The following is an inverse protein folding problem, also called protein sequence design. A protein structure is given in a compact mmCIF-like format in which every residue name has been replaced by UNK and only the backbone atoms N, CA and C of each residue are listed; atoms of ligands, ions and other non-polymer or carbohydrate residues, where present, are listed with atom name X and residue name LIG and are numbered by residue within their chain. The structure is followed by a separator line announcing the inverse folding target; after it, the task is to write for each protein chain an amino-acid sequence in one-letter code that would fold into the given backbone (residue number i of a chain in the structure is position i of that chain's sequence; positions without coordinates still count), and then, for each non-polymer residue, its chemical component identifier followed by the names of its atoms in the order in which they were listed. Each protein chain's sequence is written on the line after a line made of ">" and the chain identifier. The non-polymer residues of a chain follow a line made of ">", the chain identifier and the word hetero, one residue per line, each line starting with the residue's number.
data_IF_410496267693
#
_entry.id   IF_410496267693
#
_cell.length_a   1.000
_cell.length_b   1.000
_cell.length_c   1.000
_cell.angle_alpha   90.00
_cell.angle_beta   90.00
_cell.angle_gamma   90.00
#
_symmetry.space_group_name_H-M   'P 1'
#
loop_
_entity.id
_entity.type
_entity.pdbx_description
1 polymer ?
#
# COMPACT_ATOMS: atom_id res chain seq x y z
N UNK A 1 2.44 -23.83 3.71
CA UNK A 1 0.90 -23.09 3.23
C UNK A 1 0.62 -23.52 2.45
N UNK A 2 -0.82 -24.48 2.48
CA UNK A 2 -1.46 -24.78 1.08
C UNK A 2 -2.21 -23.14 0.55
N UNK A 3 -2.40 -23.07 -0.65
CA UNK A 3 -3.23 -22.35 -0.87
C UNK A 3 -4.48 -21.91 -0.60
N UNK A 4 -5.33 -22.73 -0.58
CA UNK A 4 -6.30 -23.03 0.60
C UNK A 4 -6.60 -22.10 1.66
N UNK A 5 -5.18 -22.35 2.57
CA UNK A 5 -4.92 -21.52 4.03
C UNK A 5 -5.01 -20.43 3.67
N UNK A 6 -3.73 -20.09 2.47
CA UNK A 6 -3.98 -18.56 2.18
C UNK A 6 -4.90 -17.81 1.58
N UNK A 7 -5.94 -18.29 0.75
CA UNK A 7 -7.29 -17.98 0.04
C UNK A 7 -7.99 -17.74 1.87
N UNK A 8 -7.97 -18.37 2.87
CA UNK A 8 -9.21 -18.44 3.80
C UNK A 8 -9.13 -17.27 4.62
N UNK A 9 -7.54 -17.25 4.81
CA UNK A 9 -7.22 -15.94 5.81
C UNK A 9 -6.92 -14.82 5.14
N UNK A 10 -7.16 -14.67 3.61
CA UNK A 10 -7.00 -13.05 3.18
C UNK A 10 -8.59 -12.90 2.29
N UNK A 11 -9.52 -13.78 2.30
CA UNK A 11 -10.59 -13.72 1.82
C UNK A 11 -11.77 -13.44 2.98
N UNK A 12 -11.04 -13.30 4.19
CA UNK A 12 -12.31 -13.69 5.64
C UNK A 12 -12.79 -12.08 5.70
N UNK A 13 -13.95 -12.02 5.54
CA UNK A 13 -15.14 -10.40 5.98
C UNK A 13 -14.35 -9.58 4.72
N UNK A 14 -13.97 -10.22 3.12
CA UNK A 14 -13.83 -9.73 2.07
C UNK A 14 -15.09 -9.12 1.58
N UNK A 15 -15.80 -10.32 1.39
CA UNK A 15 -17.55 -10.74 0.70
C UNK A 15 -17.13 -10.53 -0.65
N UNK A 16 -18.22 -9.74 -1.48
CA UNK A 16 -17.51 -9.61 -3.08
C UNK A 16 -16.08 -9.29 -3.18
N UNK A 17 -15.29 -8.45 -2.48
CA UNK A 17 -13.96 -8.31 -2.41
C UNK A 17 -13.10 -9.33 -2.58
N UNK A 18 -13.11 -10.72 -2.35
CA UNK A 18 -12.19 -11.73 -1.89
C UNK A 18 -11.55 -12.07 -2.82
N UNK A 19 -11.63 -12.03 -5.04
CA UNK A 19 -10.74 -12.36 -5.67
C UNK A 19 -9.69 -11.51 -5.81
N UNK A 20 -10.31 -9.99 -5.74
CA UNK A 20 -9.34 -8.65 -5.65
C UNK A 20 -8.45 -8.68 -4.53
N UNK A 21 -8.95 -8.97 -3.34
CA UNK A 21 -8.36 -9.23 -2.00
C UNK A 21 -7.35 -10.49 -1.98
N UNK A 22 -7.93 -10.89 -2.59
CA UNK A 22 -6.34 -12.84 -3.01
C UNK A 22 -5.37 -12.04 -3.70
N UNK A 23 -5.80 -12.04 -4.80
CA UNK A 23 -4.49 -11.41 -5.88
C UNK A 23 -3.91 -10.30 -5.17
N UNK A 24 -3.93 -9.39 -4.80
CA UNK A 24 -3.83 -7.92 -4.40
C UNK A 24 -2.96 -8.57 -2.93
N UNK A 25 -3.47 -9.49 -2.11
CA UNK A 25 -2.18 -10.02 -1.09
C UNK A 25 -1.27 -10.66 -1.51
N UNK A 26 -1.39 -10.88 -2.83
CA UNK A 26 0.11 -11.38 -3.44
C UNK A 26 1.26 -9.63 -3.71
N UNK A 27 0.25 -9.30 -4.70
CA UNK A 27 0.81 -8.02 -5.26
C UNK A 27 1.38 -6.87 -4.35
N UNK A 28 0.93 -6.65 -3.36
CA UNK A 28 1.27 -6.07 -2.65
C UNK A 28 2.45 -6.02 -1.57
N UNK A 29 2.97 -7.02 -1.05
CA UNK A 29 3.84 -7.50 -0.18
C UNK A 29 5.18 -7.37 -1.33
N UNK A 30 4.81 -7.97 -2.83
CA UNK A 30 5.98 -7.98 -4.10
C UNK A 30 6.34 -6.36 -4.02
N UNK A 31 5.09 -5.86 -3.94
CA UNK A 31 5.31 -3.88 -4.27
C UNK A 31 5.92 -3.41 -3.17
N UNK A 32 5.85 -3.61 -1.91
CA UNK A 32 6.34 -3.06 -0.62
C UNK A 32 8.01 -3.34 -0.42
N UNK A 33 8.13 -4.96 -0.89
CA UNK A 33 9.63 -5.53 -0.72
C UNK A 33 10.57 -4.58 -1.85
N UNK A 34 10.22 -4.79 -3.47
CA UNK A 34 10.54 -3.78 -4.01
C UNK A 34 11.05 -2.66 -4.04
N UNK A 35 9.71 -2.08 -3.49
CA UNK A 35 9.97 -0.62 -3.53
C UNK A 35 10.87 -0.57 -2.46
N UNK A 36 10.62 -0.62 -1.37
CA UNK A 36 11.56 -1.03 -0.42
C UNK A 36 12.96 -1.01 -0.52
N UNK A 37 13.27 -2.04 -1.19
CA UNK A 37 14.46 -2.51 -1.55
C UNK A 37 15.54 -1.32 -2.66
N UNK A 38 14.41 -1.04 -3.63
CA UNK A 38 14.94 0.51 -4.26
C UNK A 38 15.32 1.65 -3.69
N UNK A 39 14.46 2.04 -2.39
CA UNK A 39 14.79 3.35 -1.96
C UNK A 39 16.08 2.88 -1.08
N UNK A 40 15.70 1.76 -0.38
CA UNK A 40 17.42 1.29 0.67
C UNK A 40 18.60 1.58 -0.34
N UNK A 41 18.82 0.74 -1.79
CA UNK A 41 19.54 1.18 -2.13
C UNK A 41 19.81 2.37 -2.96
N UNK A 42 19.28 3.42 -3.23
CA UNK A 42 19.24 4.60 -3.47
C UNK A 42 19.04 4.68 -4.83
N UNK A 43 18.87 3.62 -5.74
CA UNK A 43 18.87 3.48 -7.25
C UNK A 43 17.32 3.40 -7.75
N UNK A 44 17.00 4.10 -8.85
CA UNK A 44 15.70 4.01 -9.81
C UNK A 44 14.87 4.92 -8.46
N UNK A 45 15.42 6.14 -8.29
CA UNK A 45 14.16 6.49 -7.16
C UNK A 45 12.42 6.92 -7.59
N UNK A 46 12.65 7.14 -9.54
CA UNK A 46 11.13 7.20 -9.86
C UNK A 46 10.59 6.01 -9.82
N UNK A 47 11.00 5.25 -9.89
CA UNK A 47 10.04 3.50 -10.29
C UNK A 47 10.27 2.91 -8.34
N UNK A 48 11.23 3.45 -7.96
CA UNK A 48 10.70 3.36 -6.59
C UNK A 48 9.56 3.89 -5.50
N UNK A 49 9.27 5.37 -6.22
CA UNK A 49 8.34 5.78 -5.51
C UNK A 49 7.13 5.78 -5.92
N UNK A 50 6.71 5.12 -7.25
CA UNK A 50 5.43 5.17 -8.39
C UNK A 50 4.94 3.36 -7.51
N UNK A 51 6.16 2.73 -7.38
CA UNK A 51 5.44 1.26 -6.62
C UNK A 51 5.45 1.21 -5.30
N UNK A 52 6.20 1.49 -4.18
CA UNK A 52 6.00 2.38 -3.40
C UNK A 52 4.60 2.84 -2.69
N UNK A 53 4.18 4.29 -4.06
CA UNK A 53 3.05 4.70 -3.59
C UNK A 53 2.11 4.10 -4.15
N UNK A 54 2.06 3.14 -5.25
CA UNK A 54 0.85 2.62 -5.28
C UNK A 54 0.45 1.24 -4.19
N UNK A 55 1.40 0.78 -4.13
CA UNK A 55 1.31 0.14 -2.74
C UNK A 55 0.84 1.03 -1.14
N UNK A 56 1.04 1.71 -0.50
CA UNK A 56 0.68 2.12 0.18
C UNK A 56 -0.85 3.36 0.12
N UNK A 57 -1.08 3.82 -0.97
CA UNK A 57 -2.24 4.42 -1.45
C UNK A 57 -3.01 3.47 -1.75
N UNK A 58 -2.93 2.14 -2.09
CA UNK A 58 -4.13 0.97 -2.48
C UNK A 58 -4.69 0.60 -1.05
N UNK A 59 -3.66 0.55 0.20
CA UNK A 59 -4.23 0.30 1.62
C UNK A 59 -5.70 1.35 2.01
N UNK A 60 -5.70 2.60 2.06
CA UNK A 60 -6.60 2.94 2.26
C UNK A 60 -8.05 3.01 1.27
N UNK A 61 -7.76 3.17 0.28
CA UNK A 61 -8.88 2.77 -0.79
C UNK A 61 -9.20 1.42 -0.82
N UNK A 62 -8.60 0.14 -0.46
CA UNK A 62 -9.29 -0.79 -0.37
C UNK A 62 -10.21 -1.05 1.21
N UNK A 63 -9.62 -0.13 2.09
CA UNK A 63 -10.08 -0.25 3.68
C UNK A 63 -11.59 0.55 3.46
N UNK A 64 -11.59 1.73 2.82
CA UNK A 64 -12.97 2.22 2.26
C UNK A 64 -13.65 1.35 1.46
N UNK A 65 -13.56 0.63 0.62
CA UNK A 65 -14.26 -0.11 -0.27
C UNK A 65 -14.70 -1.56 0.19
N UNK A 66 -14.07 -1.89 1.44
CA UNK A 66 -15.13 -2.64 2.47
C UNK A 66 -16.50 -2.64 3.06
N UNK A 67 -17.02 -1.57 3.56
CA UNK A 67 -17.94 -0.80 3.92
C UNK A 67 -19.32 -1.09 2.92
N UNK A 68 -18.44 -0.79 1.82
CA UNK A 68 -19.47 -0.67 0.19
C UNK A 68 -20.06 -1.95 -0.40
N UNK A 69 -18.58 -2.62 -0.11
CA UNK A 69 -18.51 -4.35 -0.86
C UNK A 69 -19.03 -5.47 -0.12
N UNK A 70 -18.46 -5.22 0.95
CA UNK A 70 -18.75 -5.96 2.35
C UNK A 70 -19.80 -6.16 3.37
N UNK A 71 -20.24 -4.94 3.18
CA UNK A 71 -21.12 -4.55 4.93
C UNK A 71 -20.33 -4.54 5.93
N UNK A 72 -19.04 -4.29 5.57
CA UNK A 72 -18.48 -4.01 6.79
C UNK A 72 -19.10 -2.70 7.91
N UNK A 73 -19.24 -2.38 9.08
CA UNK A 73 -18.99 -1.47 9.44
C UNK A 73 -18.00 -0.29 9.22
N UNK A 74 -18.49 0.91 8.83
CA UNK A 74 -17.72 2.16 8.70
C UNK A 74 -16.69 2.54 9.99
N UNK A 75 -17.35 2.18 11.41
CA UNK A 75 -16.13 2.57 12.54
C UNK A 75 -15.22 1.14 12.42
N UNK A 76 -14.99 0.80 12.16
CA UNK A 76 -14.54 -0.39 11.87
C UNK A 76 -13.12 -0.61 11.34
N UNK A 77 -13.35 0.11 10.10
CA UNK A 77 -12.01 0.12 9.22
C UNK A 77 -11.92 1.59 9.20
N UNK A 78 -12.42 2.54 9.71
CA UNK A 78 -12.00 3.51 10.12
C UNK A 78 -10.51 4.05 10.74
N UNK A 79 -9.98 3.26 12.27
CA UNK A 79 -8.99 3.59 12.32
C UNK A 79 -7.75 3.39 11.75
N UNK A 80 -8.14 1.74 11.20
CA UNK A 80 -6.95 1.55 10.20
C UNK A 80 -6.69 1.99 8.95
N UNK A 81 -8.27 2.96 7.94
CA UNK A 81 -7.74 3.60 7.20
C UNK A 81 -7.09 4.34 7.12
N UNK A 82 -7.37 5.70 8.54
CA UNK A 82 -6.64 6.91 9.03
C UNK A 82 -5.44 6.21 8.90
N UNK A 83 -4.78 5.43 9.99
CA UNK A 83 -3.36 4.99 9.77
C UNK A 83 -2.66 4.93 8.57
N UNK A 84 -3.39 4.42 7.63
CA UNK A 84 -2.94 3.91 6.54
C UNK A 84 -2.50 5.34 5.56
N UNK A 85 -3.56 7.03 6.03
CA UNK A 85 -3.26 7.68 5.12
C UNK A 85 -2.32 8.39 6.04
N UNK A 86 -1.88 8.24 7.29
CA UNK A 86 -0.78 8.89 7.81
C UNK A 86 -0.04 8.48 7.03
N UNK A 87 0.67 7.38 7.02
CA UNK A 87 1.72 6.82 6.56
C UNK A 87 1.76 7.06 4.97
N UNK A 88 0.78 7.45 4.15
CA UNK A 88 0.41 7.91 3.03
C UNK A 88 1.35 9.21 2.67
N UNK A 89 0.79 9.95 4.25
CA UNK A 89 1.43 11.64 4.09
C UNK A 89 3.02 11.63 4.47
N UNK A 90 3.01 10.87 5.59
CA UNK A 90 4.63 10.46 5.34
C UNK A 90 5.34 10.07 4.47
N UNK A 91 5.37 9.32 3.75
CA UNK A 91 5.86 8.79 2.75
C UNK A 91 6.00 9.77 1.57
N UNK A 92 4.86 10.79 1.46
CA UNK A 92 4.92 11.64 0.37
C UNK A 92 6.13 13.17 0.64
N UNK A 93 6.27 13.01 2.16
CA UNK A 93 7.24 13.57 2.69
C UNK A 93 8.41 13.35 2.49
N UNK A 94 8.57 11.84 2.82
CA UNK A 94 9.89 11.41 2.68
C UNK A 94 10.79 11.36 1.13
N UNK A 95 9.79 11.21 0.39
CA UNK A 95 9.69 11.23 -1.59
C UNK A 95 10.25 12.40 -1.50
N UNK A 96 8.93 13.29 -1.24
CA UNK A 96 9.70 15.29 -1.83
C UNK A 96 10.60 15.39 -0.99
N UNK A 97 11.54 15.06 0.80
CA UNK A 97 12.41 15.38 0.84
C UNK A 97 13.92 14.70 0.25
N UNK A 98 14.02 12.97 0.32
CA UNK A 98 14.51 12.37 -0.51
C UNK A 98 14.95 13.02 -2.14
N UNK A 99 14.27 13.75 -2.41
CA UNK A 99 14.32 14.31 -3.97
C UNK A 99 15.05 15.72 -3.89
N UNK A 100 15.37 16.20 -2.67
CA UNK A 100 15.55 17.39 -2.54
C UNK A 100 17.17 17.03 -1.82
N UNK A 101 17.45 15.65 -1.01
CA UNK A 101 18.38 15.54 -0.21
C UNK A 101 19.67 14.83 -1.06
N UNK A 102 19.37 14.46 -2.11
CA UNK A 102 20.48 13.21 -3.04
C UNK A 102 21.86 13.99 -4.03
N UNK A 103 21.97 15.46 -4.01
CA UNK A 103 22.51 15.67 -4.52
C UNK A 103 22.04 17.23 -5.44
N UNK A 104 23.07 18.52 -5.36
CA UNK A 104 22.95 19.18 -6.06
C UNK A 104 22.26 19.76 -7.10
N UNK A 105 21.23 19.65 -7.25
CA UNK A 105 19.91 20.04 -8.15
C UNK A 105 18.66 20.02 -7.34
N UNK A 106 18.23 20.45 -7.08
CA UNK A 106 17.22 21.38 -6.96
C UNK A 106 16.70 22.36 -8.32
N UNK A 107 16.47 21.10 -9.28
CA UNK A 107 15.62 21.74 -10.49
C UNK A 107 14.32 22.56 -10.44
N UNK A 108 14.09 24.00 -10.82
CA UNK A 108 12.31 24.23 -10.38
C UNK A 108 11.77 23.41 -11.65
#
# INVERSE_FOLDING_TARGET
>A
MSLEMFSGMVSDGLGALTILGTVWAYVLPALMIVGGALFAVGMYYDVASWVTGLALGSIPVGMLLKPVLSGVALPDVMPMAINAFIWLIVYVFVVKLCTCCGGGSCEK
#
